data_IF_702116234195
#
_entry.id   IF_702116234195
#
_cell.length_a   1.000
_cell.length_b   1.000
_cell.length_c   1.000
_cell.angle_alpha   90.00
_cell.angle_beta   90.00
_cell.angle_gamma   90.00
#
_symmetry.space_group_name_H-M   'P 1'
#
loop_
_entity.id
_entity.type
_entity.pdbx_description
1 polymer ?
#
# COMPACT_ATOMS: atom_id res chain seq x y z
N UNK A 1 -19.16 4.33 -17.61
CA UNK A 1 -19.10 5.33 -16.14
C UNK A 1 -18.70 4.43 -14.66
N UNK A 2 -17.87 5.04 -14.32
CA UNK A 2 -17.62 3.92 -12.44
C UNK A 2 -19.06 4.42 -11.93
N UNK A 3 -19.27 3.66 -11.14
CA UNK A 3 -20.46 3.65 -9.97
C UNK A 3 -19.39 3.72 -8.89
N UNK A 4 -19.55 5.22 -7.87
CA UNK A 4 -18.67 5.19 -6.83
C UNK A 4 -19.89 5.47 -5.57
N UNK A 5 -19.06 4.35 -4.08
CA UNK A 5 -20.24 4.74 -3.37
C UNK A 5 -19.25 4.54 -2.38
N UNK A 6 -19.81 5.25 -1.14
CA UNK A 6 -18.79 6.07 0.18
C UNK A 6 -19.08 5.48 1.06
N UNK A 7 -18.58 4.66 2.07
CA UNK A 7 -18.93 3.91 3.48
C UNK A 7 -18.34 4.07 4.76
N UNK A 8 -18.40 3.78 5.71
CA UNK A 8 -17.59 3.42 6.39
C UNK A 8 -17.48 1.80 6.99
N UNK A 9 -16.33 1.26 7.03
CA UNK A 9 -15.91 0.06 6.85
C UNK A 9 -15.26 -0.52 8.32
N UNK A 10 -15.75 -1.15 9.25
CA UNK A 10 -14.99 -1.26 10.47
C UNK A 10 -13.43 -1.90 9.89
N UNK A 11 -12.54 -1.33 10.93
CA UNK A 11 -11.28 -1.72 11.20
C UNK A 11 -11.13 -3.08 11.66
N UNK A 12 -10.50 -4.16 11.36
CA UNK A 12 -10.10 -5.66 12.07
C UNK A 12 -8.72 -5.36 12.52
N UNK A 13 -7.97 -5.36 11.35
CA UNK A 13 -6.39 -4.95 12.27
C UNK A 13 -6.03 -3.91 11.60
N UNK A 14 -4.53 -3.15 12.62
CA UNK A 14 -3.62 -2.31 12.00
C UNK A 14 -2.29 -2.32 11.92
N UNK A 15 -1.31 -1.78 11.62
CA UNK A 15 0.05 -1.92 11.85
C UNK A 15 0.46 -0.92 10.98
N UNK A 16 1.61 -0.47 11.65
CA UNK A 16 2.62 0.57 11.24
C UNK A 16 3.88 -0.14 11.05
N UNK A 17 4.12 -0.43 9.40
CA UNK A 17 5.62 -0.81 9.27
C UNK A 17 6.59 -0.05 8.51
N UNK A 18 7.56 -0.22 8.70
CA UNK A 18 8.57 0.90 7.92
C UNK A 18 9.07 0.23 6.62
N UNK A 19 8.91 0.29 5.33
CA UNK A 19 9.02 -0.02 4.12
C UNK A 19 10.47 0.67 3.60
N UNK A 20 11.54 0.19 2.76
CA UNK A 20 12.25 0.34 2.28
C UNK A 20 11.94 0.74 0.69
N UNK A 21 12.15 2.50 0.66
CA UNK A 21 11.93 3.38 -0.73
C UNK A 21 12.22 3.31 -1.48
N UNK A 22 13.36 2.85 -1.72
CA UNK A 22 14.40 2.31 -2.64
C UNK A 22 14.35 0.55 -3.14
N UNK A 23 13.47 0.76 -4.13
CA UNK A 23 14.27 -0.43 -5.30
C UNK A 23 14.41 0.17 -6.41
N UNK A 24 15.74 0.94 -6.22
CA UNK A 24 16.05 1.22 -7.58
C UNK A 24 16.49 0.33 -8.50
N UNK A 25 15.65 -0.05 -9.92
CA UNK A 25 16.00 -0.92 -10.87
C UNK A 25 17.14 -0.60 -11.19
N UNK A 26 18.38 -1.14 -11.04
CA UNK A 26 19.40 -1.47 -11.96
C UNK A 26 18.89 -1.67 -13.32
N UNK A 27 18.96 -0.90 -14.36
CA UNK A 27 19.10 -1.37 -15.81
C UNK A 27 19.87 -2.70 -16.08
N UNK A 28 18.13 -3.03 -16.76
CA UNK A 28 18.10 -4.61 -17.25
C UNK A 28 19.46 -4.79 -17.99
N UNK A 29 20.23 -6.03 -17.34
CA UNK A 29 21.16 -6.24 -18.37
C UNK A 29 20.98 -6.36 -20.00
N UNK A 30 21.91 -5.91 -20.44
CA UNK A 30 21.45 -5.53 -21.98
C UNK A 30 20.94 -6.53 -22.79
N UNK A 31 19.47 -6.65 -23.39
CA UNK A 31 18.62 -7.51 -23.39
C UNK A 31 19.63 -8.17 -25.06
N UNK A 32 20.28 -8.02 -25.98
CA UNK A 32 21.10 -8.27 -26.79
C UNK A 32 22.67 -8.68 -26.59
N UNK A 33 23.67 -8.93 -25.62
CA UNK A 33 24.36 -9.59 -25.06
C UNK A 33 24.45 -10.42 -25.08
N UNK A 34 25.76 -11.43 -24.73
CA UNK A 34 26.15 -12.49 -23.81
C UNK A 34 26.57 -11.65 -22.85
N UNK A 35 25.60 -12.03 -21.54
CA UNK A 35 26.45 -11.51 -19.95
C UNK A 35 27.42 -12.36 -19.69
N UNK A 36 28.63 -12.29 -19.52
CA UNK A 36 29.34 -12.71 -18.84
C UNK A 36 29.02 -13.11 -16.79
N UNK A 37 29.02 -14.65 -16.81
CA UNK A 37 28.79 -14.60 -15.36
C UNK A 37 29.42 -13.94 -14.20
N UNK A 38 30.48 -13.63 -14.48
CA UNK A 38 31.03 -12.31 -13.66
C UNK A 38 30.42 -10.85 -13.43
N UNK A 39 29.88 -10.63 -14.98
CA UNK A 39 29.45 -9.36 -14.38
C UNK A 39 28.01 -9.82 -14.19
N UNK A 40 27.14 -10.79 -14.91
CA UNK A 40 25.96 -10.89 -13.38
C UNK A 40 26.05 -11.10 -11.86
N UNK A 41 27.09 -11.52 -11.57
CA UNK A 41 27.48 -11.74 -10.17
C UNK A 41 27.71 -10.68 -9.89
N UNK A 42 28.41 -9.55 -10.66
CA UNK A 42 28.87 -8.40 -10.08
C UNK A 42 27.36 -7.89 -10.16
N UNK A 43 26.64 -7.24 -10.95
CA UNK A 43 25.66 -6.40 -10.63
C UNK A 43 24.72 -7.25 -9.43
N UNK A 44 24.42 -8.47 -9.37
CA UNK A 44 23.75 -9.22 -8.14
C UNK A 44 24.53 -8.51 -6.78
N UNK A 45 25.74 -9.01 -6.83
CA UNK A 45 26.44 -7.98 -5.84
C UNK A 45 26.27 -6.73 -5.16
N UNK A 46 25.82 -5.67 -6.26
CA UNK A 46 26.27 -3.91 -6.06
C UNK A 46 24.42 -3.93 -6.37
N UNK A 47 23.76 -4.58 -6.66
CA UNK A 47 22.60 -4.39 -6.32
C UNK A 47 21.94 -4.97 -5.11
N UNK A 48 22.51 -5.26 -3.90
CA UNK A 48 22.89 -4.96 -2.35
C UNK A 48 22.40 -3.31 -2.26
N UNK A 49 21.15 -3.21 -2.10
CA UNK A 49 20.54 -2.06 -1.89
C UNK A 49 21.15 -1.30 -1.26
N UNK A 50 21.22 -0.31 -1.64
CA UNK A 50 21.40 0.99 -0.57
C UNK A 50 19.68 1.90 -0.08
N UNK A 51 19.44 0.97 0.81
CA UNK A 51 18.01 1.30 1.45
C UNK A 51 18.82 2.50 2.32
N UNK A 52 18.42 3.48 1.52
CA UNK A 52 18.65 5.25 2.16
C UNK A 52 17.95 5.63 2.86
N UNK A 53 16.83 5.31 2.95
CA UNK A 53 15.08 5.18 3.86
C UNK A 53 14.18 4.47 3.80
N UNK A 54 13.75 4.48 4.97
CA UNK A 54 12.61 3.70 5.61
C UNK A 54 11.53 4.59 5.83
N UNK A 55 10.76 4.48 4.79
CA UNK A 55 9.34 5.22 4.77
C UNK A 55 8.22 4.27 5.33
N UNK A 56 7.86 5.24 6.34
CA UNK A 56 6.31 4.73 7.73
C UNK A 56 5.24 4.56 6.44
N UNK A 57 4.65 3.04 6.35
CA UNK A 57 3.29 3.19 6.03
C UNK A 57 2.44 2.02 7.09
N UNK A 58 1.01 3.03 7.00
CA UNK A 58 -0.24 2.13 7.52
C UNK A 58 -1.00 0.96 6.47
N UNK A 59 -0.43 -0.08 7.47
CA UNK A 59 -1.60 -1.12 7.08
C UNK A 59 -2.70 -1.61 7.41
N UNK A 60 -3.48 -1.75 6.79
CA UNK A 60 -4.80 -1.68 6.98
C UNK A 60 -6.15 -2.63 6.37
N UNK A 61 -6.39 -3.69 7.64
CA UNK A 61 -7.40 -4.22 7.26
C UNK A 61 -8.73 -4.22 7.77
N UNK A 62 -9.68 -4.39 6.73
CA UNK A 62 -11.15 -3.89 7.18
C UNK A 62 -11.79 -4.70 6.58
N UNK A 63 -13.08 -4.98 6.93
CA UNK A 63 -14.13 -5.79 6.37
C UNK A 63 -15.34 -5.17 5.37
N UNK A 64 -15.43 -5.37 4.44
CA UNK A 64 -16.30 -4.88 3.04
C UNK A 64 -17.92 -4.97 4.20
N UNK A 65 -18.68 -4.16 2.74
CA UNK A 65 -20.11 -4.35 2.77
C UNK A 65 -21.03 -5.79 3.01
N UNK A 66 -20.04 -6.98 2.22
CA UNK A 66 -20.48 -8.28 2.35
C UNK A 66 -19.45 -8.80 3.44
N UNK A 67 -19.36 -8.36 4.50
CA UNK A 67 -18.41 -9.29 5.36
C UNK A 67 -17.03 -9.89 5.02
N UNK A 68 -16.35 -9.58 4.00
CA UNK A 68 -14.67 -9.86 3.48
C UNK A 68 -13.78 -9.16 4.09
N UNK A 69 -12.76 -9.43 4.22
CA UNK A 69 -11.25 -9.19 4.22
C UNK A 69 -11.18 -8.23 3.29
N UNK A 70 -10.58 -6.98 3.10
CA UNK A 70 -9.90 -5.99 2.42
C UNK A 70 -8.94 -5.43 3.19
N UNK A 71 -7.53 -5.13 2.17
CA UNK A 71 -6.59 -4.87 2.55
C UNK A 71 -5.72 -3.94 2.12
N UNK A 72 -5.09 -2.60 2.57
CA UNK A 72 -4.64 -1.52 1.73
C UNK A 72 -3.55 -1.08 2.74
N UNK A 73 -2.86 -0.42 2.19
CA UNK A 73 -1.60 0.13 2.57
C UNK A 73 -1.62 1.69 2.30
N UNK A 74 -0.99 2.50 3.59
CA UNK A 74 -1.08 4.19 2.98
C UNK A 74 0.59 4.29 3.25
N UNK A 75 1.40 5.12 2.44
CA UNK A 75 2.50 6.10 2.56
C UNK A 75 2.09 7.12 3.47
N UNK A 76 2.24 7.12 4.32
CA UNK A 76 2.21 7.87 5.74
C UNK A 76 2.97 9.21 5.56
N UNK A 77 4.11 9.06 4.76
CA UNK A 77 4.66 10.14 4.13
C UNK A 77 3.95 10.90 3.47
N UNK A 78 2.86 12.04 3.46
CA UNK A 78 2.54 12.77 2.72
C UNK A 78 0.76 12.75 3.28
N UNK A 79 0.55 11.62 3.87
CA UNK A 79 -1.20 11.08 4.16
C UNK A 79 -1.49 11.14 5.51
N UNK A 80 -0.53 11.29 6.49
CA UNK A 80 -1.19 12.08 7.99
C UNK A 80 -2.59 13.09 8.26
N UNK A 81 -2.80 13.53 7.16
CA UNK A 81 -3.67 14.17 7.73
C UNK A 81 -5.40 13.54 6.98
N UNK A 82 -4.95 12.33 6.81
CA UNK A 82 -5.99 11.18 6.25
C UNK A 82 -6.13 10.40 7.77
N UNK A 83 -5.39 10.42 8.62
CA UNK A 83 -5.76 9.69 9.94
C UNK A 83 -5.98 10.34 10.74
N UNK A 84 -6.91 10.23 11.77
CA UNK A 84 -7.81 10.78 12.75
C UNK A 84 -8.30 9.67 13.78
N UNK A 85 -7.92 10.67 15.26
CA UNK A 85 -8.40 9.56 16.29
C UNK A 85 -9.95 9.64 16.58
N UNK A 86 -10.57 8.89 17.02
CA UNK A 86 -11.97 8.59 17.51
C UNK A 86 -11.81 8.28 19.09
N UNK A 87 -13.21 8.41 19.51
CA UNK A 87 -13.58 7.47 20.98
C UNK A 87 -14.76 6.23 20.69
N UNK A 88 -15.07 6.40 19.48
CA UNK A 88 -16.54 5.28 19.46
C UNK A 88 -15.83 4.34 18.34
N UNK A 89 -14.69 3.87 18.20
CA UNK A 89 -14.59 2.66 17.35
C UNK A 89 -13.77 3.29 16.15
N UNK A 90 -13.03 2.10 15.26
CA UNK A 90 -12.11 2.03 14.51
C UNK A 90 -12.90 1.59 13.12
N UNK A 91 -12.67 2.73 11.89
CA UNK A 91 -13.14 2.55 11.29
C UNK A 91 -12.50 3.61 10.02
N UNK A 92 -12.43 2.57 8.86
CA UNK A 92 -12.02 3.58 7.30
C UNK A 92 -13.28 4.08 6.33
N UNK A 93 -13.42 5.57 6.00
CA UNK A 93 -14.64 5.83 5.38
C UNK A 93 -13.61 5.99 3.46
N UNK A 94 -14.07 4.59 2.90
CA UNK A 94 -13.91 4.82 1.89
C UNK A 94 -14.83 4.12 0.94
N UNK A 95 -14.43 4.64 -0.77
CA UNK A 95 -15.32 4.76 -1.82
C UNK A 95 -15.18 3.30 -2.46
N UNK A 96 -16.12 2.88 -2.94
CA UNK A 96 -15.52 1.58 -3.25
C UNK A 96 -15.96 2.07 -4.73
N UNK A 97 -15.24 1.88 -5.62
CA UNK A 97 -15.12 2.25 -7.37
C UNK A 97 -15.64 0.82 -8.04
N UNK A 98 -16.58 0.53 -8.61
CA UNK A 98 -17.01 -0.35 -9.75
C UNK A 98 -16.99 0.25 -11.05
N UNK A 99 -16.72 -0.41 -11.74
CA UNK A 99 -16.24 -0.82 -12.86
C UNK A 99 -17.04 -1.20 -14.00
N UNK A 100 -17.43 -0.85 -15.34
CA UNK A 100 -18.01 -0.96 -16.08
C UNK A 100 -17.90 -2.37 -16.26
N UNK A 101 -17.28 -3.55 -16.20
CA UNK A 101 -17.03 -4.96 -16.26
C UNK A 101 -17.21 -5.46 -15.19
N UNK A 102 -17.95 -4.85 -13.78
CA UNK A 102 -18.36 -5.28 -12.73
C UNK A 102 -17.35 -5.43 -11.92
N UNK A 103 -15.82 -5.75 -11.96
CA UNK A 103 -14.91 -5.16 -10.73
C UNK A 103 -15.02 -3.85 -10.10
N UNK A 104 -14.05 -4.35 -8.79
CA UNK A 104 -14.36 -3.19 -7.84
C UNK A 104 -12.74 -3.21 -6.92
N UNK A 105 -13.01 -1.66 -6.68
CA UNK A 105 -11.95 -1.57 -5.79
C UNK A 105 -12.15 -0.41 -4.23
N UNK A 106 -11.61 -0.38 -3.38
CA UNK A 106 -11.92 0.27 -2.54
C UNK A 106 -10.86 1.25 -2.66
N UNK A 107 -10.98 2.75 -2.45
CA UNK A 107 -10.06 3.63 -1.87
C UNK A 107 -10.49 4.35 -1.24
N UNK A 108 -9.28 4.41 0.00
CA UNK A 108 -9.46 4.78 1.63
C UNK A 108 -9.71 6.47 1.38
N UNK A 109 -10.20 6.81 1.66
CA UNK A 109 -10.50 8.42 1.91
C UNK A 109 -9.60 8.91 2.92
N UNK A 110 -10.06 7.98 4.30
CA UNK A 110 -10.09 8.51 5.42
C UNK A 110 -9.57 7.21 6.53
N UNK A 111 -8.75 7.31 7.43
CA UNK A 111 -8.40 6.47 8.59
C UNK A 111 -9.10 6.71 9.98
N UNK A 112 -9.98 6.27 10.28
CA UNK A 112 -10.25 7.03 11.72
C UNK A 112 -9.68 5.51 12.99
N UNK A 113 -9.12 5.98 13.82
CA UNK A 113 -8.55 4.62 15.09
C UNK A 113 -9.03 5.24 15.84
N UNK A 114 -9.57 3.94 16.67
CA UNK A 114 -9.54 4.34 18.13
C UNK A 114 -8.85 4.30 19.34
N UNK A 115 -9.16 5.62 20.01
CA UNK A 115 -7.71 5.76 21.12
C UNK A 115 -8.22 5.08 22.19
N UNK A 116 -6.66 3.97 22.17
CA UNK A 116 -6.95 2.90 23.82
C UNK A 116 -6.55 3.90 25.00
#
# INVERSE_FOLDING_TARGET
>A
MNQEETMNLPIRYVSITTVPKEYTPHPVLPENQEVDMGTLLSAISSAKSQVSALSPYLFVLFETEKGGAFWQYLDMAGELSRIHFTSSGSYVNATKVTFPNGAYMYRINQVFLQRK
#
